data_IF_739526364180
#
_entry.id   IF_739526364180
#
_cell.length_a   1.000
_cell.length_b   1.000
_cell.length_c   1.000
_cell.angle_alpha   90.00
_cell.angle_beta   90.00
_cell.angle_gamma   90.00
#
_symmetry.space_group_name_H-M   'P 1'
#
loop_
_entity.id
_entity.type
_entity.pdbx_description
1 polymer ?
#
# COMPACT_ATOMS: atom_id res chain seq x y z
N UNK A 1 -20.73 44.03 -21.25
CA UNK A 1 -20.32 43.83 -21.04
C UNK A 1 -20.56 42.42 -20.65
N UNK A 2 -19.62 42.03 -20.63
CA UNK A 2 -19.86 41.10 -20.04
C UNK A 2 -18.71 40.44 -19.70
N UNK A 3 -18.87 40.53 -18.42
CA UNK A 3 -17.64 39.85 -17.51
C UNK A 3 -17.35 38.85 -17.63
N UNK A 4 -16.85 37.83 -18.20
CA UNK A 4 -16.42 36.74 -17.99
C UNK A 4 -15.57 36.39 -17.21
N UNK A 5 -16.46 35.70 -16.37
CA UNK A 5 -16.09 35.61 -14.70
C UNK A 5 -15.40 34.15 -15.32
N UNK A 6 -14.43 33.89 -16.27
CA UNK A 6 -13.39 32.74 -15.86
C UNK A 6 -13.31 32.38 -14.34
N UNK A 7 -14.15 31.57 -14.06
CA UNK A 7 -13.60 31.34 -12.87
C UNK A 7 -12.53 30.67 -13.18
N UNK A 8 -11.22 30.12 -12.97
CA UNK A 8 -10.42 29.59 -13.49
C UNK A 8 -10.28 28.54 -12.12
N UNK A 9 -11.12 27.78 -12.31
CA UNK A 9 -11.15 27.03 -10.94
C UNK A 9 -9.45 26.42 -11.09
N UNK A 10 -9.01 26.61 -10.21
CA UNK A 10 -8.07 26.24 -9.76
C UNK A 10 -8.39 25.32 -8.86
N UNK A 11 -8.68 23.61 -9.84
CA UNK A 11 -8.64 22.43 -8.73
C UNK A 11 -7.51 22.47 -8.29
N UNK A 12 -7.05 22.81 -7.38
CA UNK A 12 -6.01 22.29 -6.60
C UNK A 12 -6.15 20.81 -6.59
N UNK A 13 -5.62 20.32 -7.57
CA UNK A 13 -5.74 18.48 -7.05
C UNK A 13 -4.50 18.11 -6.45
N UNK A 14 -4.72 18.25 -4.98
CA UNK A 14 -3.96 18.16 -4.05
C UNK A 14 -3.37 16.53 -4.19
N UNK A 15 -2.92 16.37 -5.57
CA UNK A 15 -2.47 14.96 -5.33
C UNK A 15 -1.07 14.94 -4.47
N UNK A 16 -1.72 14.47 -3.17
CA UNK A 16 -0.43 13.67 -2.04
C UNK A 16 -0.13 12.94 -2.65
N UNK A 17 1.80 12.44 -2.74
CA UNK A 17 1.94 11.73 -3.31
C UNK A 17 1.71 10.68 -2.65
N UNK A 18 1.34 9.65 -3.50
CA UNK A 18 0.96 8.44 -2.52
C UNK A 18 2.37 7.69 -2.51
N UNK A 19 2.84 8.01 -1.28
CA UNK A 19 4.23 7.40 -0.99
C UNK A 19 3.71 6.17 -1.01
N UNK A 20 4.68 5.44 -1.73
CA UNK A 20 4.81 3.94 -1.20
C UNK A 20 4.55 4.02 0.60
N UNK A 21 4.56 3.06 0.71
CA UNK A 21 3.81 3.19 2.09
C UNK A 21 5.35 2.24 2.29
N UNK A 22 5.84 3.46 3.10
CA UNK A 22 6.84 2.99 3.81
C UNK A 22 7.05 1.65 4.95
N UNK A 23 7.74 0.93 5.04
CA UNK A 23 7.52 -0.18 6.22
C UNK A 23 7.88 0.47 7.76
N UNK A 24 6.82 -0.03 8.22
CA UNK A 24 6.92 0.28 9.50
C UNK A 24 8.33 -0.25 10.43
N UNK A 25 8.61 0.96 11.04
CA UNK A 25 9.60 0.94 11.93
C UNK A 25 9.87 0.68 13.30
N UNK A 26 10.03 -0.42 13.87
CA UNK A 26 9.48 -1.00 14.94
C UNK A 26 10.39 0.14 16.63
N UNK A 27 11.71 0.56 15.47
CA UNK A 27 12.77 1.21 16.78
C UNK A 27 12.11 2.77 16.76
N UNK A 28 11.62 3.16 15.99
CA UNK A 28 10.97 4.32 16.18
C UNK A 28 9.21 4.44 17.01
N UNK A 29 8.89 3.53 17.25
CA UNK A 29 7.66 3.60 18.16
C UNK A 29 7.91 3.26 19.66
N UNK A 30 7.01 3.57 20.57
CA UNK A 30 6.97 3.71 21.96
C UNK A 30 7.56 2.03 22.03
N UNK A 31 7.96 1.64 23.50
CA UNK A 31 8.51 0.53 23.45
C UNK A 31 7.57 -0.80 23.74
N UNK A 32 6.00 -0.24 24.51
CA UNK A 32 4.53 -0.79 24.24
C UNK A 32 4.15 -0.71 23.17
N UNK A 33 4.19 -0.37 21.94
CA UNK A 33 3.86 -0.55 20.61
C UNK A 33 5.36 -1.08 19.96
N UNK A 34 5.89 -1.16 20.30
CA UNK A 34 6.59 -2.05 19.26
C UNK A 34 6.65 -3.50 19.06
N UNK A 35 6.26 -4.48 20.18
CA UNK A 35 5.37 -5.64 18.94
C UNK A 35 4.19 -5.71 18.28
N UNK A 36 3.50 -4.68 18.15
CA UNK A 36 2.86 -4.38 17.16
C UNK A 36 3.22 -3.85 16.04
N UNK A 37 4.07 -3.06 16.07
CA UNK A 37 4.76 -2.64 15.21
C UNK A 37 5.67 -3.78 14.30
N UNK A 38 6.83 -4.52 15.20
CA UNK A 38 6.91 -5.45 14.43
C UNK A 38 6.07 -6.62 13.59
N UNK A 39 5.17 -7.10 14.45
CA UNK A 39 3.87 -7.61 13.52
C UNK A 39 3.68 -7.07 11.70
N UNK A 40 3.04 -5.45 12.30
CA UNK A 40 2.70 -4.99 11.20
C UNK A 40 3.65 -4.91 9.70
N UNK A 41 5.22 -4.90 10.43
CA UNK A 41 5.94 -5.00 9.33
C UNK A 41 6.15 -5.88 8.97
N UNK A 42 6.04 -7.31 9.54
CA UNK A 42 6.65 -8.53 9.10
C UNK A 42 5.40 -8.78 7.78
N UNK A 43 4.07 -8.23 8.38
CA UNK A 43 2.45 -8.15 7.58
C UNK A 43 2.56 -7.16 6.11
N UNK A 44 3.43 -6.50 6.13
CA UNK A 44 3.60 -5.64 5.23
C UNK A 44 4.77 -6.12 4.07
N UNK A 45 5.81 -6.72 4.59
CA UNK A 45 7.09 -7.65 4.11
C UNK A 45 6.40 -9.01 3.31
N UNK A 46 5.58 -9.42 3.89
CA UNK A 46 4.59 -10.14 3.52
C UNK A 46 3.31 -10.48 2.00
N UNK A 47 3.32 -9.22 2.14
CA UNK A 47 2.26 -8.52 1.29
C UNK A 47 2.97 -7.84 -0.39
N UNK A 48 4.08 -7.09 0.45
CA UNK A 48 4.84 -6.95 -0.61
C UNK A 48 5.94 -7.78 -1.79
N UNK A 49 5.67 -9.02 -0.87
CA UNK A 49 6.75 -10.18 -1.65
C UNK A 49 5.65 -11.40 -2.33
N UNK A 50 4.31 -10.97 -1.55
CA UNK A 50 3.10 -11.64 -2.49
C UNK A 50 2.78 -10.76 -3.76
N UNK A 51 2.36 -9.50 -3.90
CA UNK A 51 2.49 -8.63 -4.48
C UNK A 51 3.58 -8.81 -5.68
N UNK A 52 5.05 -8.98 -5.89
CA UNK A 52 6.07 -9.14 -6.26
C UNK A 52 5.83 -10.63 -6.89
N UNK A 53 5.70 -11.51 -6.45
CA UNK A 53 5.74 -12.54 -7.10
C UNK A 53 4.40 -12.43 -8.03
N UNK A 54 2.94 -12.04 -8.25
CA UNK A 54 1.80 -11.90 -8.75
C UNK A 54 2.69 -11.05 -10.03
N UNK A 55 3.22 -9.91 -10.01
CA UNK A 55 3.76 -8.96 -11.31
C UNK A 55 4.26 -10.12 -12.25
N UNK A 56 5.45 -10.61 -11.05
CA UNK A 56 6.32 -11.98 -11.93
C UNK A 56 5.42 -13.08 -13.28
N UNK A 57 4.56 -13.46 -12.08
CA UNK A 57 4.33 -14.37 -12.72
C UNK A 57 2.86 -13.97 -13.71
N UNK A 58 3.02 -12.34 -13.92
CA UNK A 58 1.73 -12.07 -14.87
C UNK A 58 0.40 -12.54 -14.07
N UNK A 59 -0.03 -12.36 -12.70
CA UNK A 59 -1.36 -12.78 -13.06
C UNK A 59 -2.24 -11.69 -13.43
N UNK A 60 -3.57 -12.14 -14.05
CA UNK A 60 -4.60 -10.70 -14.26
C UNK A 60 -5.11 -10.47 -13.22
N UNK A 61 -5.43 -9.46 -13.53
CA UNK A 61 -5.98 -8.57 -12.63
C UNK A 61 -7.28 -9.15 -11.83
N UNK A 62 -8.28 -9.87 -12.48
CA UNK A 62 -9.32 -10.35 -12.14
C UNK A 62 -8.92 -11.92 -11.22
N UNK A 63 -7.86 -11.90 -11.86
CA UNK A 63 -7.27 -13.45 -10.60
C UNK A 63 -6.40 -12.97 -9.23
N UNK A 64 -5.77 -11.74 -9.60
CA UNK A 64 -4.74 -10.93 -8.36
C UNK A 64 -5.15 -10.96 -7.05
N UNK A 65 -6.62 -11.30 -7.02
CA UNK A 65 -7.11 -11.21 -5.12
C UNK A 65 -6.86 -12.28 -5.16
N UNK A 66 -7.37 -13.49 -5.76
CA UNK A 66 -7.63 -14.95 -4.77
C UNK A 66 -6.05 -15.21 -5.19
N UNK A 67 -4.97 -14.56 -6.04
CA UNK A 67 -3.40 -14.82 -5.87
C UNK A 67 -2.91 -14.50 -4.56
N UNK A 68 -3.17 -13.23 -4.34
CA UNK A 68 -2.36 -12.54 -3.29
C UNK A 68 -3.02 -13.32 -1.92
N UNK A 69 -4.44 -13.89 -2.11
CA UNK A 69 -4.73 -14.21 -0.60
C UNK A 69 -4.05 -16.10 -0.64
N UNK A 70 -3.85 -16.80 -1.51
CA UNK A 70 -3.42 -17.69 -1.46
C UNK A 70 -2.07 -17.52 -0.93
N UNK A 71 -1.10 -16.37 -1.52
CA UNK A 71 0.20 -16.13 -0.93
C UNK A 71 0.14 -15.80 0.34
N UNK A 72 -0.60 -15.25 0.70
CA UNK A 72 -0.38 -14.59 2.07
C UNK A 72 -0.63 -15.63 2.97
N UNK A 73 -1.19 -17.10 2.88
CA UNK A 73 -2.05 -17.93 3.82
C UNK A 73 -0.98 -18.88 3.51
N UNK A 74 -0.14 -19.35 2.00
CA UNK A 74 1.47 -20.22 2.47
C UNK A 74 2.07 -19.35 3.59
N UNK A 75 2.36 -17.88 3.15
CA UNK A 75 3.56 -17.83 4.01
C UNK A 75 3.06 -17.40 5.79
N UNK A 76 1.71 -17.24 5.89
CA UNK A 76 1.47 -17.44 7.13
C UNK A 76 1.51 -18.90 8.23
N UNK A 77 1.69 -19.63 6.84
CA UNK A 77 1.71 -21.17 7.45
C UNK A 77 3.18 -21.37 8.00
N UNK A 78 4.36 -20.77 7.68
CA UNK A 78 5.41 -20.66 8.16
C UNK A 78 6.06 -19.85 9.15
#
# INVERSE_FOLDING_TARGET
>A
MRTIFILAMATLFLSTPVRAQALVDPSKVAPEHREAAEKRRAEQIRQRDCARKADEDKVLPRDRTAYLTHCLDELAKH
#
